data_IF_191151535572
#
_entry.id   IF_191151535572
#
_cell.length_a   1.000
_cell.length_b   1.000
_cell.length_c   1.000
_cell.angle_alpha   90.00
_cell.angle_beta   90.00
_cell.angle_gamma   90.00
#
_symmetry.space_group_name_H-M   'P 1'
#
loop_
_entity.id
_entity.type
_entity.pdbx_description
1 polymer ?
#
# COMPACT_ATOMS: atom_id res chain seq x y z
N UNK A 1 8.16 -2.40 19.19
CA UNK A 1 7.82 -1.67 17.81
C UNK A 1 8.52 -1.81 16.94
N UNK A 2 7.88 -1.74 15.98
CA UNK A 2 8.40 -1.88 14.43
C UNK A 2 8.41 -0.34 13.72
N UNK A 3 8.20 0.40 14.33
CA UNK A 3 8.00 2.38 13.95
C UNK A 3 8.17 3.08 15.40
N UNK A 4 9.12 3.93 15.39
CA UNK A 4 9.02 5.13 16.43
C UNK A 4 8.30 6.49 16.18
N UNK A 5 7.70 6.31 15.12
CA UNK A 5 6.61 7.67 14.52
C UNK A 5 4.96 6.67 14.43
N UNK A 6 4.54 8.19 15.16
CA UNK A 6 2.94 7.76 15.08
C UNK A 6 2.14 7.97 14.16
N UNK A 7 1.19 7.48 13.79
CA UNK A 7 0.52 6.75 12.50
C UNK A 7 0.53 8.19 11.92
N UNK A 8 0.05 9.09 12.26
CA UNK A 8 -0.10 10.78 11.11
C UNK A 8 1.46 11.02 10.96
N UNK A 9 2.47 10.88 11.87
CA UNK A 9 3.76 10.88 11.55
C UNK A 9 4.37 10.25 10.05
N UNK A 10 3.84 8.55 10.15
CA UNK A 10 4.35 8.20 9.30
C UNK A 10 4.14 8.34 7.90
N UNK A 11 1.96 8.70 7.88
CA UNK A 11 2.11 9.26 6.70
C UNK A 11 2.14 10.53 6.21
N UNK A 12 2.91 11.85 6.92
CA UNK A 12 3.73 12.71 6.42
C UNK A 12 5.31 12.17 6.28
N UNK A 13 5.73 11.13 6.61
CA UNK A 13 7.19 10.91 6.12
C UNK A 13 7.04 10.13 4.62
N UNK A 14 5.68 9.99 4.38
CA UNK A 14 5.47 9.14 2.86
C UNK A 14 5.03 7.66 3.16
N UNK A 15 4.65 7.37 4.12
CA UNK A 15 4.08 5.95 4.20
C UNK A 15 2.52 6.01 3.09
N UNK A 16 2.48 4.75 2.67
CA UNK A 16 0.69 5.16 2.03
C UNK A 16 -0.22 3.44 2.13
N UNK A 17 1.26 2.47 2.64
CA UNK A 17 0.75 1.32 2.88
C UNK A 17 1.01 0.63 4.01
N UNK A 18 -0.12 0.14 4.82
CA UNK A 18 0.11 0.40 6.49
C UNK A 18 -0.28 -1.58 6.54
N UNK A 19 0.11 -2.26 6.99
CA UNK A 19 0.06 -3.78 8.10
C UNK A 19 -0.65 -3.47 9.21
N UNK A 20 -1.79 -3.58 9.34
CA UNK A 20 -3.10 -3.12 10.66
C UNK A 20 -3.39 -4.38 11.11
N UNK A 21 -3.23 -4.55 12.49
CA UNK A 21 -3.00 -5.61 13.50
C UNK A 21 -4.34 -5.53 14.03
N UNK A 22 -5.57 -5.51 14.04
CA UNK A 22 -6.22 -5.61 15.04
C UNK A 22 -7.00 -6.94 16.14
N UNK A 23 -7.23 -6.82 17.06
CA UNK A 23 -8.05 -7.43 18.25
C UNK A 23 -9.69 -6.98 18.32
N UNK A 24 -10.50 -7.40 18.11
CA UNK A 24 -11.83 -7.06 18.37
C UNK A 24 -12.52 -8.01 19.24
N UNK A 25 -12.93 -7.25 20.54
CA UNK A 25 -13.29 -7.98 21.55
C UNK A 25 -14.90 -9.18 21.69
N UNK A 26 -15.56 -8.59 20.38
CA UNK A 26 -16.72 -9.00 20.10
C UNK A 26 -17.35 -9.05 18.68
N UNK A 27 -18.28 -9.98 18.32
CA UNK A 27 -18.90 -10.02 16.70
C UNK A 27 -19.12 -9.01 16.22
N UNK A 28 -19.34 -7.86 16.78
CA UNK A 28 -20.62 -6.54 16.59
C UNK A 28 -19.82 -5.56 16.76
N UNK A 29 -18.31 -5.79 16.23
CA UNK A 29 -17.36 -4.50 17.24
C UNK A 29 -17.64 -3.16 16.47
N UNK A 30 -17.81 -2.11 16.42
CA UNK A 30 -17.68 -1.15 15.99
C UNK A 30 -15.94 -0.81 15.32
N UNK A 31 -15.72 0.28 14.86
CA UNK A 31 -14.05 0.15 14.39
C UNK A 31 -13.00 0.71 15.88
N UNK A 32 -14.38 1.71 16.66
CA UNK A 32 -14.03 1.85 17.75
C UNK A 32 -13.56 0.87 18.91
N UNK A 33 -13.91 -0.41 18.97
CA UNK A 33 -14.21 -1.25 19.80
C UNK A 33 -12.57 -2.18 19.18
N UNK A 34 -12.01 -1.94 18.16
CA UNK A 34 -11.18 -2.73 17.55
C UNK A 34 -9.74 -2.10 18.12
N UNK A 35 -8.93 -3.00 18.81
CA UNK A 35 -7.73 -1.97 19.55
C UNK A 35 -6.31 -2.78 18.29
N UNK A 36 -5.41 -1.75 17.91
CA UNK A 36 -4.44 -2.26 16.94
C UNK A 36 -3.31 -2.74 18.12
N UNK A 37 -3.16 -4.43 17.71
CA UNK A 37 -1.93 -5.14 18.30
C UNK A 37 -0.94 -5.89 17.10
N UNK A 38 -0.10 -6.88 18.08
CA UNK A 38 1.01 -7.27 16.94
C UNK A 38 1.02 -8.22 18.65
N UNK A 39 1.45 -9.55 17.69
CA UNK A 39 1.91 -10.69 18.53
C UNK A 39 0.37 -11.46 19.82
N UNK A 40 -0.48 -11.29 19.17
CA UNK A 40 -1.83 -11.40 20.11
C UNK A 40 -2.27 -10.03 21.08
N UNK A 41 -2.17 -10.47 22.00
CA UNK A 41 -2.28 -8.88 22.93
C UNK A 41 -1.46 -9.05 24.01
N UNK A 42 -0.70 -9.58 23.72
CA UNK A 42 0.79 -9.03 24.41
C UNK A 42 1.67 -7.77 24.30
N UNK A 43 1.05 -6.91 22.94
CA UNK A 43 2.01 -5.88 22.13
C UNK A 43 0.70 -4.79 21.63
N UNK A 44 -0.03 -4.31 22.61
CA UNK A 44 -0.99 -2.78 21.79
C UNK A 44 -0.61 -1.57 21.64
N UNK A 45 -0.49 -1.30 20.55
CA UNK A 45 -0.29 0.24 19.99
C UNK A 45 -0.84 1.29 21.18
N UNK A 46 -0.28 2.43 21.26
CA UNK A 46 -0.51 3.36 21.56
C UNK A 46 -0.92 4.37 20.78
N UNK A 47 -1.80 5.61 21.28
CA UNK A 47 -1.58 7.44 20.53
C UNK A 47 -1.04 8.09 21.56
N UNK A 48 -0.93 9.27 20.91
CA UNK A 48 0.64 10.13 21.52
C UNK A 48 -0.25 10.59 23.20
N UNK A 49 -1.14 10.52 23.63
CA UNK A 49 -1.54 10.55 24.96
C UNK A 49 -1.78 9.24 25.72
N UNK A 50 -0.95 8.45 25.11
CA UNK A 50 -1.20 7.25 26.20
C UNK A 50 -2.76 6.30 26.23
N UNK A 51 -3.55 6.93 25.47
CA UNK A 51 -4.33 5.97 24.94
C UNK A 51 -4.33 4.96 23.97
N UNK A 52 -5.55 3.53 24.06
CA UNK A 52 -5.05 2.93 22.98
C UNK A 52 -5.38 3.14 21.62
N UNK A 53 -4.53 2.74 20.58
CA UNK A 53 -4.96 3.13 19.41
C UNK A 53 -5.83 1.88 19.12
N UNK A 54 -6.49 2.77 17.96
CA UNK A 54 -7.90 1.89 17.68
C UNK A 54 -8.09 1.87 15.93
N UNK A 55 -8.59 0.96 15.57
CA UNK A 55 -9.06 1.00 14.13
C UNK A 55 -9.91 2.38 13.78
N UNK A 56 -10.92 2.53 14.67
CA UNK A 56 -11.26 3.93 14.43
C UNK A 56 -9.98 5.23 14.31
N UNK A 57 -9.17 5.40 14.79
CA UNK A 57 -8.05 6.45 14.93
C UNK A 57 -7.62 6.05 14.20
N UNK A 58 -7.38 5.02 13.10
CA UNK A 58 -6.30 4.62 11.97
C UNK A 58 -7.14 5.06 10.62
N UNK A 59 -8.65 5.09 10.99
CA UNK A 59 -9.25 5.27 9.64
C UNK A 59 -9.91 6.68 9.92
N UNK A 60 -9.74 7.68 10.53
CA UNK A 60 -10.21 8.83 11.01
C UNK A 60 -9.21 9.63 10.24
N UNK A 61 -7.55 9.22 11.24
CA UNK A 61 -6.43 9.73 10.63
C UNK A 61 -6.49 9.75 9.09
N UNK A 62 -6.51 8.36 8.45
CA UNK A 62 -5.89 8.52 6.73
C UNK A 62 -7.26 9.57 5.93
N UNK A 63 -9.02 9.62 6.53
CA UNK A 63 -9.63 10.41 6.04
C UNK A 63 -9.31 12.00 6.39
N UNK A 64 -8.66 12.19 7.60
CA UNK A 64 -8.01 14.00 7.49
C UNK A 64 -6.90 13.82 6.74
N UNK A 65 -6.62 12.95 6.48
CA UNK A 65 -4.88 13.15 5.59
C UNK A 65 -5.20 13.55 3.95
N UNK A 66 -5.67 12.18 4.10
CA UNK A 66 -6.54 12.51 2.52
C UNK A 66 -7.51 13.80 1.94
N UNK A 67 -8.60 14.49 2.88
CA UNK A 67 -8.99 15.26 2.87
C UNK A 67 -7.99 16.62 2.36
N UNK A 68 -6.57 16.45 2.77
CA UNK A 68 -6.10 17.58 2.95
C UNK A 68 -4.88 17.28 1.18
N UNK A 69 -4.70 15.90 0.91
CA UNK A 69 -3.88 15.14 0.23
C UNK A 69 -4.77 14.08 -1.05
N UNK A 70 -5.28 15.56 -1.57
CA UNK A 70 -6.86 14.72 -2.69
C UNK A 70 -5.70 13.84 -3.72
N UNK A 71 -4.34 14.30 -3.83
CA UNK A 71 -4.30 13.03 -4.65
C UNK A 71 -3.58 12.07 -4.56
N UNK A 72 -3.23 11.59 -2.83
CA UNK A 72 -3.20 10.53 -2.37
C UNK A 72 -3.92 9.31 -2.24
N UNK A 73 -3.24 8.14 -1.91
CA UNK A 73 -4.32 7.05 -1.33
C UNK A 73 -3.65 6.53 0.21
N UNK A 74 -4.33 6.08 0.31
CA UNK A 74 -3.87 5.07 1.79
C UNK A 74 -4.53 3.55 1.92
N UNK A 75 -3.60 2.18 1.65
CA UNK A 75 -3.70 1.23 1.68
C UNK A 75 -3.78 0.51 3.02
N UNK A 76 -4.43 -0.35 3.32
CA UNK A 76 -4.94 -0.79 4.64
C UNK A 76 -5.54 -2.44 4.29
N UNK A 77 -4.05 -3.19 4.91
CA UNK A 77 -4.10 -4.43 4.62
C UNK A 77 -4.31 -4.93 6.05
N UNK A 78 -5.41 -5.65 6.28
CA UNK A 78 -6.29 -5.45 7.48
C UNK A 78 -6.24 -6.93 7.96
N UNK A 79 -5.61 -7.44 9.04
CA UNK A 79 -5.63 -9.21 9.74
C UNK A 79 -6.09 -8.89 11.00
N UNK A 80 -7.20 -10.15 11.14
CA UNK A 80 -7.48 -10.48 13.02
C UNK A 80 -5.61 -11.00 13.80
N UNK A 81 -5.24 -10.54 14.83
CA UNK A 81 -4.45 -10.95 15.08
C UNK A 81 -5.04 -11.26 16.95
N UNK A 82 -5.90 -10.84 17.22
CA UNK A 82 -6.12 -11.30 18.57
C UNK A 82 -7.74 -11.20 18.54
N UNK A 83 -8.55 -12.30 19.57
CA UNK A 83 -9.96 -11.60 19.35
C UNK A 83 -11.19 -12.11 18.18
N UNK A 84 -12.19 -11.06 18.22
CA UNK A 84 -13.27 -12.33 17.18
C UNK A 84 -12.37 -11.60 15.74
N UNK A 85 -12.51 -12.77 14.76
CA UNK A 85 -12.58 -12.18 13.43
C UNK A 85 -13.75 -11.73 12.57
N UNK A 86 -14.66 -12.01 13.38
CA UNK A 86 -16.11 -11.68 13.12
C UNK A 86 -16.60 -10.22 13.72
N UNK A 87 -15.93 -9.63 14.37
CA UNK A 87 -15.65 -8.15 14.72
C UNK A 87 -15.09 -7.33 14.33
N UNK A 88 -13.45 -7.85 13.58
CA UNK A 88 -12.73 -6.92 12.87
C UNK A 88 -13.75 -7.08 11.52
N UNK A 89 -14.31 -8.04 10.97
CA UNK A 89 -14.74 -8.12 9.58
C UNK A 89 -15.93 -6.78 9.95
N UNK A 90 -16.94 -7.37 10.86
CA UNK A 90 -17.97 -6.15 10.59
C UNK A 90 -17.74 -4.69 11.23
N UNK A 91 -16.50 -4.53 11.68
CA UNK A 91 -15.85 -3.30 12.05
C UNK A 91 -15.23 -2.39 10.73
N UNK A 92 -14.98 -3.30 9.83
CA UNK A 92 -14.10 -2.60 8.25
C UNK A 92 -15.47 -2.55 7.40
N UNK A 93 -16.99 -3.53 7.49
CA UNK A 93 -17.69 -3.43 6.96
C UNK A 93 -19.17 -1.98 7.28
N UNK A 94 -19.17 -2.09 8.99
CA UNK A 94 -19.87 -0.87 9.04
C UNK A 94 -19.11 0.71 8.13
N UNK A 95 -17.78 0.17 8.27
CA UNK A 95 -16.69 1.66 8.72
C UNK A 95 -16.83 2.16 6.48
N UNK A 96 -16.84 0.67 5.73
CA UNK A 96 -16.87 0.67 4.77
C UNK A 96 -18.64 1.46 3.91
N UNK A 97 -19.84 0.61 4.48
CA UNK A 97 -20.92 1.37 4.46
C UNK A 97 -21.36 2.71 4.56
N UNK A 98 -20.17 3.66 5.76
CA UNK A 98 -20.42 4.58 6.59
C UNK A 98 -19.89 5.46 5.77
N UNK A 99 -19.04 5.30 5.06
CA UNK A 99 -17.83 6.02 4.20
C UNK A 99 -17.54 5.50 2.46
N UNK A 100 -18.73 4.96 1.93
CA UNK A 100 -18.70 4.90 0.49
C UNK A 100 -17.93 5.87 -0.41
N UNK A 101 -17.80 6.84 -0.56
CA UNK A 101 -16.96 7.75 -1.64
C UNK A 101 -15.73 7.47 -1.08
N UNK A 102 -15.57 7.81 0.49
CA UNK A 102 -14.08 7.83 0.32
C UNK A 102 -13.62 6.30 0.56
N UNK A 103 -13.49 5.20 -0.13
CA UNK A 103 -13.34 4.16 -0.03
C UNK A 103 -13.17 3.91 -1.32
N UNK A 104 -12.44 2.70 -2.10
CA UNK A 104 -12.38 2.24 -3.41
C UNK A 104 -13.41 0.94 -3.14
N UNK A 105 -14.28 1.26 -4.15
CA UNK A 105 -15.26 -0.03 -4.13
C UNK A 105 -15.44 -1.00 -5.32
N UNK A 106 -13.84 -0.85 -6.27
CA UNK A 106 -13.98 -1.63 -7.50
C UNK A 106 -13.40 -3.18 -6.98
N UNK A 107 -13.99 -4.09 -7.85
CA UNK A 107 -13.18 -5.27 -7.72
C UNK A 107 -11.53 -5.81 -8.52
N UNK A 108 -10.97 -4.31 -8.58
CA UNK A 108 -9.91 -4.58 -9.56
C UNK A 108 -8.58 -3.86 -8.94
N UNK A 109 -7.71 -4.23 -9.17
CA UNK A 109 -6.55 -3.15 -8.85
C UNK A 109 -6.53 -1.62 -9.33
N UNK A 110 -6.54 -0.91 -8.33
CA UNK A 110 -7.23 0.67 -8.70
C UNK A 110 -5.88 1.44 -9.65
N UNK A 111 -6.43 1.85 -10.55
CA UNK A 111 -5.61 2.84 -11.07
C UNK A 111 -5.27 3.93 -9.74
N UNK A 112 -4.16 4.94 -10.17
CA UNK A 112 -3.94 6.40 -9.12
C UNK A 112 -5.26 7.08 -9.20
N UNK A 113 -5.94 6.84 -10.53
CA UNK A 113 -7.05 8.16 -10.45
C UNK A 113 -8.40 7.79 -9.82
N UNK A 114 -8.53 6.03 -10.22
CA UNK A 114 -9.65 5.56 -9.24
C UNK A 114 -9.36 5.69 -7.59
N UNK A 115 -8.31 5.63 -7.27
CA UNK A 115 -7.66 5.36 -5.79
C UNK A 115 -7.58 6.84 -5.11
N UNK A 116 -7.41 7.80 -5.99
CA UNK A 116 -6.98 9.03 -5.20
C UNK A 116 -8.36 9.85 -4.40
N UNK A 117 -7.62 9.92 -3.51
CA UNK A 117 -8.77 10.96 -2.18
C UNK A 117 -9.42 10.01 -1.23
N UNK A 118 -9.11 8.36 -2.10
CA UNK A 118 -9.39 6.78 -0.73
C UNK A 118 -8.63 6.32 -0.07
N UNK A 119 -9.33 5.42 0.59
CA UNK A 119 -8.92 4.00 1.33
C UNK A 119 -8.98 2.84 0.33
N UNK A 120 -7.92 2.17 0.52
CA UNK A 120 -8.13 1.12 -0.19
C UNK A 120 -7.62 -0.17 0.84
N UNK A 121 -8.52 -0.83 0.52
CA UNK A 121 -8.47 -2.04 1.83
C UNK A 121 -8.10 -3.26 0.98
N UNK A 122 -7.03 -4.23 1.73
CA UNK A 122 -6.88 -5.49 1.13
C UNK A 122 -7.08 -6.40 3.00
N UNK A 123 -7.64 -7.41 2.69
CA UNK A 123 -8.07 -8.83 3.83
C UNK A 123 -7.08 -9.38 3.73
N UNK A 124 -6.60 -10.11 4.99
CA UNK A 124 -5.98 -11.20 5.32
C UNK A 124 -6.97 -12.09 6.74
N UNK A 125 -8.30 -12.22 6.20
CA UNK A 125 -9.11 -13.39 6.65
C UNK A 125 -10.40 -13.28 5.82
N UNK A 126 -11.28 -14.47 5.66
CA UNK A 126 -12.24 -14.84 4.63
C UNK A 126 -13.21 -14.15 5.39
N UNK A 127 -14.54 -13.83 4.99
CA UNK A 127 -15.95 -13.60 4.82
C UNK A 127 -16.71 -14.62 5.58
N UNK A 128 -16.82 -14.44 6.59
CA UNK A 128 -17.85 -15.15 7.50
C UNK A 128 -19.26 -14.62 6.84
N UNK A 129 -19.51 -13.58 6.61
CA UNK A 129 -21.27 -12.79 6.71
C UNK A 129 -21.09 -12.64 5.02
N UNK A 130 -22.44 -12.61 4.28
CA UNK A 130 -23.04 -12.00 3.26
C UNK A 130 -23.32 -10.78 2.81
N UNK A 131 -22.09 -10.07 2.58
CA UNK A 131 -22.61 -8.54 2.03
C UNK A 131 -23.01 -7.91 0.54
N UNK A 132 -23.77 -6.81 1.04
CA UNK A 132 -23.94 -6.27 -0.68
C UNK A 132 -22.25 -6.30 -1.51
N UNK A 133 -22.52 -7.10 -2.77
CA UNK A 133 -21.08 -6.94 -3.28
C UNK A 133 -20.77 -5.55 -3.47
N UNK A 134 -20.77 -4.65 -3.38
CA UNK A 134 -19.99 -3.51 -3.43
C UNK A 134 -18.83 -3.27 -2.43
N UNK A 135 -20.03 -3.78 -1.17
CA UNK A 135 -18.81 -3.93 0.01
C UNK A 135 -17.79 -4.70 0.33
N UNK A 136 -18.29 -5.55 0.02
CA UNK A 136 -17.58 -7.00 -0.49
C UNK A 136 -16.32 -6.73 -1.38
N UNK A 137 -16.41 -6.32 -2.32
CA UNK A 137 -15.24 -5.20 -2.71
C UNK A 137 -14.15 -4.55 -2.63
N UNK A 138 -14.85 -3.32 -1.48
CA UNK A 138 -14.57 -2.61 -1.17
C UNK A 138 -13.49 -3.66 0.07
N UNK A 139 -13.83 -4.25 0.46
CA UNK A 139 -12.78 -4.82 1.38
C UNK A 139 -11.46 -5.88 0.72
N UNK A 140 -11.27 -5.18 -0.24
CA UNK A 140 -10.54 -5.53 -1.54
C UNK A 140 -10.25 -7.24 -1.54
N UNK A 141 -9.09 -7.66 -1.87
CA UNK A 141 -8.81 -8.81 -2.25
C UNK A 141 -7.97 -9.74 -0.69
N UNK A 142 -8.50 -11.15 -0.98
CA UNK A 142 -8.59 -11.87 0.01
C UNK A 142 -7.02 -12.43 -0.13
N UNK A 143 -6.43 -11.87 0.65
CA UNK A 143 -5.17 -12.45 1.04
C UNK A 143 -4.50 -13.33 2.46
N UNK A 144 -5.92 -14.74 2.83
CA UNK A 144 -6.34 -15.36 4.05
C UNK A 144 -4.89 -16.40 3.94
N UNK A 145 -4.36 -16.97 2.36
CA UNK A 145 -3.60 -18.14 2.47
C UNK A 145 -2.42 -17.63 2.11
N UNK A 146 -1.68 -16.71 3.48
CA UNK A 146 -0.67 -16.13 2.86
C UNK A 146 0.55 -16.73 3.98
N UNK A 147 1.73 -17.27 3.14
CA UNK A 147 2.41 -18.00 3.23
C UNK A 147 3.89 -17.40 4.33
N UNK A 148 4.22 -18.16 5.02
CA UNK A 148 6.39 -17.55 5.05
C UNK A 148 6.91 -18.82 3.85
N UNK A 149 7.52 -17.82 3.47
CA UNK A 149 8.65 -18.45 2.24
C UNK A 149 10.10 -18.49 3.03
N UNK A 150 9.70 -18.48 4.00
CA UNK A 150 11.65 -18.46 4.72
C UNK A 150 12.04 -20.17 4.41
N UNK A 151 11.42 -20.84 4.13
CA UNK A 151 11.43 -22.46 4.02
C UNK A 151 11.71 -22.89 2.91
N UNK A 152 11.39 -21.67 1.45
CA UNK A 152 11.39 -22.14 0.11
C UNK A 152 12.85 -21.87 -0.67
N UNK A 153 12.84 -22.96 -1.42
CA UNK A 153 14.21 -22.81 -2.13
C UNK A 153 14.75 -21.57 -2.60
N UNK A 154 13.62 -20.47 -2.97
CA UNK A 154 13.45 -19.63 -3.54
C UNK A 154 13.50 -18.24 -3.07
N UNK A 155 14.07 -17.52 -3.27
CA UNK A 155 13.88 -15.86 -3.01
C UNK A 155 13.84 -14.98 -3.51
N UNK A 156 11.84 -14.99 -4.15
CA UNK A 156 11.91 -13.99 -4.69
C UNK A 156 9.68 -14.33 -4.29
N UNK A 157 9.46 -13.00 -4.59
CA UNK A 157 7.82 -12.97 -4.29
C UNK A 157 7.33 -13.98 -5.22
N UNK A 158 6.11 -14.42 -4.58
CA UNK A 158 5.50 -15.81 -5.13
C UNK A 158 3.90 -14.84 -5.06
N UNK A 159 2.84 -15.36 -6.21
CA UNK A 159 1.95 -15.34 -6.57
C UNK A 159 1.12 -15.45 -5.18
N UNK A 160 -0.06 -15.10 -4.30
CA UNK A 160 -0.70 -15.16 -3.32
C UNK A 160 -2.22 -15.51 -3.87
N UNK A 161 -2.83 -14.09 -4.84
CA UNK A 161 -3.93 -13.83 -5.17
C UNK A 161 -3.73 -14.00 -6.75
N UNK A 162 -4.77 -14.97 -7.51
CA UNK A 162 -4.56 -14.77 -9.01
C UNK A 162 -6.53 -14.95 -9.16
N UNK A 163 -7.12 -14.00 -9.80
CA UNK A 163 -8.60 -14.48 -10.60
C UNK A 163 -8.45 -14.08 -12.24
N UNK A 164 -7.04 -14.35 -12.80
CA UNK A 164 -7.12 -14.45 -14.23
C UNK A 164 -6.92 -13.12 -15.24
N UNK A 165 -7.24 -11.58 -13.90
CA UNK A 165 -7.10 -10.63 -14.32
C UNK A 165 -6.24 -9.17 -13.37
N UNK A 166 -6.71 -9.82 -12.20
CA UNK A 166 -5.48 -9.36 -10.83
C UNK A 166 -4.63 -10.29 -10.28
N UNK A 167 -3.41 -10.12 -10.20
CA UNK A 167 -2.68 -10.64 -9.39
C UNK A 167 -1.96 -9.61 -7.96
N UNK A 168 -1.83 -10.59 -7.10
CA UNK A 168 -0.60 -10.24 -5.96
C UNK A 168 0.62 -10.60 -5.37
N UNK A 169 1.61 -10.55 -5.80
CA UNK A 169 2.52 -11.06 -5.06
C UNK A 169 3.14 -10.85 -4.23
N UNK A 170 3.54 -11.27 -3.15
CA UNK A 170 3.44 -11.00 -1.99
C UNK A 170 5.68 -11.72 -1.22
N UNK A 171 6.13 -11.10 -0.75
CA UNK A 171 7.61 -11.65 0.11
C UNK A 171 7.39 -11.50 1.39
N UNK A 172 7.08 -12.67 2.26
CA UNK A 172 7.02 -12.01 3.71
C UNK A 172 7.70 -13.43 4.17
N UNK A 173 9.17 -13.53 3.62
CA UNK A 173 10.54 -14.70 4.49
C UNK A 173 10.76 -13.96 5.88
N UNK A 174 9.27 -14.39 6.86
CA UNK A 174 9.49 -13.75 7.94
C UNK A 174 10.08 -14.28 9.08
N UNK A 175 10.65 -15.88 9.02
CA UNK A 175 11.29 -16.61 9.82
C UNK A 175 12.76 -17.18 9.53
N UNK A 176 13.44 -15.82 9.28
CA UNK A 176 15.08 -15.76 8.88
C UNK A 176 15.39 -14.83 9.25
N UNK A 177 16.78 -14.64 8.69
CA UNK A 177 17.80 -13.99 9.70
C UNK A 177 17.97 -12.21 9.11
N UNK A 178 18.44 -11.33 8.91
CA UNK A 178 18.50 -10.42 8.44
C UNK A 178 19.97 -10.21 7.04
N UNK A 179 20.48 -11.29 6.63
CA UNK A 179 21.36 -11.67 5.87
C UNK A 179 20.73 -12.49 4.65
N UNK A 180 19.91 -13.13 5.40
CA UNK A 180 18.99 -14.38 4.80
C UNK A 180 17.71 -13.42 4.09
N UNK A 181 17.20 -12.38 4.92
CA UNK A 181 16.27 -12.07 4.48
C UNK A 181 16.55 -10.91 3.17
N UNK A 182 17.61 -10.48 3.50
CA UNK A 182 18.07 -9.37 1.93
C UNK A 182 18.25 -9.87 0.79
N UNK A 183 17.77 -11.40 0.63
CA UNK A 183 18.02 -12.39 -0.36
C UNK A 183 16.66 -12.26 -0.81
N UNK A 184 16.19 -12.62 -0.24
CA UNK A 184 14.40 -12.39 -0.37
C UNK A 184 13.88 -10.94 -0.71
N UNK A 185 14.40 -9.81 -0.18
CA UNK A 185 14.05 -8.55 -0.47
C UNK A 185 14.86 -8.18 -2.05
N UNK A 186 15.72 -8.76 -2.15
CA UNK A 186 16.63 -8.28 -3.19
C UNK A 186 16.31 -8.80 -4.67
N UNK A 187 15.68 -10.41 -4.27
CA UNK A 187 15.20 -11.22 -5.62
C UNK A 187 13.92 -10.43 -5.97
N UNK A 188 12.88 -10.10 -4.41
CA UNK A 188 11.62 -9.69 -5.35
C UNK A 188 11.73 -8.54 -5.94
N UNK A 189 13.25 -7.23 -6.06
CA UNK A 189 13.21 -6.06 -6.64
C UNK A 189 13.74 -6.20 -7.59
N UNK A 190 14.40 -7.54 -7.69
CA UNK A 190 14.24 -8.24 -9.38
C UNK A 190 13.69 -8.36 -10.33
N UNK A 191 12.40 -9.00 -9.43
CA UNK A 191 11.29 -9.39 -10.51
C UNK A 191 10.66 -8.01 -10.82
N UNK A 192 10.28 -7.03 -9.75
CA UNK A 192 9.72 -5.92 -10.34
C UNK A 192 10.44 -5.34 -11.18
N UNK A 193 11.61 -5.19 -11.04
CA UNK A 193 12.41 -4.39 -11.98
C UNK A 193 12.57 -4.91 -13.19
N UNK A 194 12.40 -5.76 -13.16
CA UNK A 194 12.64 -6.98 -14.72
C UNK A 194 14.11 -7.46 -14.97
N UNK A 195 14.57 -7.23 -13.80
CA UNK A 195 16.09 -8.01 -14.08
C UNK A 195 16.08 -9.67 -13.57
N UNK A 196 14.86 -10.10 -12.72
CA UNK A 196 14.91 -11.65 -13.22
C UNK A 196 13.62 -11.53 -14.07
N UNK A 197 14.11 -12.37 -14.89
CA UNK A 197 13.42 -12.38 -16.63
C UNK A 197 13.24 -13.96 -16.20
N UNK A 198 13.56 -15.04 -15.11
CA UNK A 198 12.81 -16.21 -15.20
C UNK A 198 11.94 -16.05 -14.36
N UNK A 199 11.24 -15.11 -13.49
CA UNK A 199 10.15 -15.21 -12.68
C UNK A 199 9.55 -14.07 -13.03
N UNK A 200 8.54 -13.55 -14.23
CA UNK A 200 7.99 -12.41 -14.52
C UNK A 200 7.33 -11.87 -13.54
N UNK A 201 6.98 -10.82 -12.99
CA UNK A 201 5.68 -10.22 -12.56
C UNK A 201 4.73 -9.98 -13.89
N UNK A 202 3.59 -10.46 -13.47
CA UNK A 202 2.48 -10.62 -14.62
C UNK A 202 2.19 -8.96 -14.57
N UNK A 203 1.28 -8.48 -15.78
CA UNK A 203 0.96 -7.27 -15.90
C UNK A 203 -0.44 -7.08 -15.21
N UNK A 204 -0.67 -5.95 -15.12
CA UNK A 204 -2.19 -5.46 -13.52
C UNK A 204 -1.61 -6.33 -12.56
N UNK A 205 -0.50 -6.25 -11.87
CA UNK A 205 -0.12 -6.88 -10.38
C UNK A 205 0.24 -5.89 -9.56
N UNK A 206 -0.27 -6.44 -7.93
CA UNK A 206 0.34 -5.85 -7.02
C UNK A 206 1.26 -6.01 -6.21
N UNK A 207 2.58 -5.38 -5.95
CA UNK A 207 3.82 -6.61 -5.51
C UNK A 207 4.00 -6.21 -3.98
N UNK A 208 4.04 -6.71 -2.83
CA UNK A 208 4.53 -6.57 -0.85
C UNK A 208 5.40 -7.18 -1.54
N UNK A 209 6.54 -6.39 -0.58
CA UNK A 209 7.85 -6.93 -0.32
C UNK A 209 8.32 -6.41 0.99
N UNK A 210 8.00 -7.31 2.19
CA UNK A 210 8.43 -7.12 3.43
C UNK A 210 9.65 -6.67 3.77
N UNK A 211 10.16 -5.72 4.27
CA UNK A 211 12.19 -5.79 5.12
C UNK A 211 11.72 -6.65 6.10
N UNK A 212 10.66 -6.36 7.21
CA UNK A 212 10.32 -7.07 8.48
C UNK A 212 11.00 -8.46 8.63
N UNK A 213 11.38 -8.80 9.66
CA UNK A 213 11.58 -10.56 10.08
C UNK A 213 11.32 -10.82 11.30
N UNK A 214 10.52 -12.08 12.02
CA UNK A 214 10.54 -12.20 13.15
C UNK A 214 12.23 -12.92 13.92
N UNK A 215 13.02 -12.75 13.24
CA UNK A 215 14.47 -13.42 14.12
C UNK A 215 15.01 -11.89 14.33
N UNK A 216 15.51 -11.77 16.10
CA UNK A 216 15.87 -10.76 16.37
C UNK A 216 15.46 -9.64 16.57
N UNK A 217 15.86 -8.76 16.94
CA UNK A 217 15.16 -7.53 17.26
C UNK A 217 14.75 -6.65 16.15
N UNK A 218 13.50 -5.67 15.55
CA UNK A 218 13.04 -5.14 14.77
C UNK A 218 14.50 -4.02 14.36
N UNK A 219 14.70 -3.64 15.80
CA UNK A 219 15.81 -1.94 15.55
C UNK A 219 17.52 -2.83 14.93
N UNK A 220 17.51 -3.97 15.26
CA UNK A 220 18.45 -4.61 15.08
C UNK A 220 18.68 -4.95 13.37
N UNK A 221 17.17 -5.57 13.35
CA UNK A 221 17.40 -5.83 11.87
C UNK A 221 17.20 -4.72 10.65
N UNK A 222 16.19 -3.45 11.15
CA UNK A 222 16.48 -2.02 10.49
C UNK A 222 17.93 -1.90 9.96
N UNK A 223 19.03 -1.82 11.05
CA UNK A 223 20.24 -1.06 10.74
C UNK A 223 21.40 -2.19 9.93
N UNK A 224 20.50 -2.89 9.57
CA UNK A 224 21.12 -4.12 8.56
C UNK A 224 20.56 -4.00 7.16
N UNK A 225 18.77 -3.64 6.75
CA UNK A 225 18.64 -3.87 5.76
C UNK A 225 18.30 -2.37 5.01
N UNK A 226 17.88 -1.32 5.83
CA UNK A 226 17.59 -0.28 5.91
C UNK A 226 18.94 0.72 4.61
N UNK A 227 20.29 0.25 5.08
CA UNK A 227 21.10 0.93 4.64
C UNK A 227 21.54 0.13 3.11
N UNK A 228 21.38 -1.01 3.13
CA UNK A 228 21.61 -2.06 1.53
C UNK A 228 20.23 -1.60 0.76
N UNK A 229 19.23 -1.14 1.45
CA UNK A 229 18.21 -1.06 0.95
C UNK A 229 18.69 0.44 0.44
N UNK A 230 19.09 1.18 0.38
CA UNK A 230 18.91 2.78 -0.05
C UNK A 230 20.21 2.49 -0.56
N UNK A 231 21.41 1.63 -0.61
CA UNK A 231 22.75 1.45 -1.64
C UNK A 231 22.12 0.80 -2.65
N UNK A 232 21.13 -0.37 -2.56
CA UNK A 232 20.87 -0.84 -3.77
C UNK A 232 19.91 -0.64 -4.72
N UNK A 233 19.04 0.31 -4.41
CA UNK A 233 17.89 1.47 -4.56
C UNK A 233 18.78 2.19 -5.50
N UNK A 234 19.67 3.46 -4.95
CA UNK A 234 20.54 4.13 -5.83
C UNK A 234 21.32 3.34 -6.77
N UNK A 235 21.55 2.03 -6.51
CA UNK A 235 22.16 1.43 -8.41
C UNK A 235 21.03 1.05 -9.35
N UNK A 236 19.74 0.51 -8.37
CA UNK A 236 18.32 -0.08 -9.78
C UNK A 236 18.04 0.97 -9.92
N UNK A 237 18.15 2.59 -9.79
CA UNK A 237 17.41 3.77 -10.35
C UNK A 237 17.42 3.53 -12.08
N UNK A 238 17.76 2.87 -12.38
CA UNK A 238 17.22 2.92 -13.85
C UNK A 238 15.95 2.37 -14.26
N UNK A 239 14.72 3.23 -13.68
CA UNK A 239 13.95 3.57 -14.14
C UNK A 239 12.70 2.13 -14.24
N UNK A 240 12.77 1.73 -12.46
CA UNK A 240 11.45 0.52 -12.78
C UNK A 240 10.65 0.92 -11.46
N UNK A 241 9.65 -0.09 -11.75
CA UNK A 241 8.60 0.28 -10.12
C UNK A 241 9.38 -0.67 -9.23
N UNK A 242 9.40 -0.71 -7.98
CA UNK A 242 9.48 -1.52 -6.99
C UNK A 242 8.29 -2.07 -6.56
N UNK A 243 7.50 -1.79 -6.55
CA UNK A 243 5.95 -2.17 -6.03
C UNK A 243 5.80 -1.66 -4.53
N UNK A 244 5.13 -2.08 -3.50
CA UNK A 244 4.70 -1.74 -2.25
C UNK A 244 6.13 -2.49 -1.32
N UNK A 245 7.12 -1.49 -0.80
CA UNK A 245 7.71 -1.71 0.38
C UNK A 245 7.72 -1.91 1.71
N UNK A 246 7.69 -2.96 2.32
CA UNK A 246 7.27 -2.82 3.88
C UNK A 246 8.21 -2.44 4.91
N UNK A 247 8.23 -1.05 5.48
CA UNK A 247 9.61 -0.70 6.14
C UNK A 247 9.33 -0.77 7.64
N UNK A 248 10.66 -1.82 8.52
CA UNK A 248 10.42 -1.31 9.80
C UNK A 248 11.33 0.31 10.03
N UNK A 249 11.05 1.10 10.81
CA UNK A 249 11.65 2.21 11.10
C UNK A 249 11.32 3.42 9.92
N UNK A 250 10.16 3.61 9.67
CA UNK A 250 10.32 4.66 8.31
C UNK A 250 10.92 6.26 8.75
N UNK A 251 12.02 6.64 7.72
CA UNK A 251 12.14 7.81 7.73
C UNK A 251 11.93 8.64 6.27
N UNK A 252 11.93 10.13 6.14
CA UNK A 252 11.79 10.79 4.84
C UNK A 252 12.62 10.24 3.69
N UNK A 253 13.88 10.10 4.15
CA UNK A 253 15.61 9.91 3.21
C UNK A 253 14.61 8.47 2.69
N UNK A 254 14.39 7.98 2.99
CA UNK A 254 13.90 6.61 2.62
C UNK A 254 12.25 6.25 1.92
N UNK A 255 11.46 7.14 2.36
CA UNK A 255 10.36 7.11 2.08
C UNK A 255 10.59 7.68 0.74
N UNK A 256 11.40 9.00 0.36
CA UNK A 256 11.61 9.44 -0.73
C UNK A 256 12.32 8.82 -2.30
N UNK A 257 13.20 7.97 -1.45
CA UNK A 257 14.03 6.87 -2.12
C UNK A 257 12.76 6.01 -2.87
N UNK A 258 12.12 5.58 -1.74
CA UNK A 258 10.82 4.70 -2.52
C UNK A 258 9.98 5.24 -3.87
N UNK A 259 9.65 6.21 -3.32
CA UNK A 259 8.32 7.18 -4.06
C UNK A 259 9.11 7.84 -5.51
N UNK A 260 10.26 8.37 -5.37
CA UNK A 260 10.99 8.73 -6.55
C UNK A 260 11.43 7.90 -7.42
N UNK A 261 11.27 6.80 -7.17
CA UNK A 261 11.45 5.77 -8.35
C UNK A 261 10.20 5.88 -9.07
N UNK A 262 8.68 6.25 -8.74
CA UNK A 262 7.90 5.89 -9.36
C UNK A 262 8.03 7.55 -10.37
N UNK A 263 8.55 8.85 -10.25
CA UNK A 263 8.89 9.47 -11.05
C UNK A 263 9.36 8.97 -12.18
N UNK A 264 10.37 7.82 -12.36
CA UNK A 264 11.27 7.43 -13.68
C UNK A 264 10.02 6.97 -14.77
N UNK A 265 8.91 6.65 -13.96
CA UNK A 265 7.31 5.97 -14.80
C UNK A 265 6.58 7.02 -15.21
N UNK A 266 7.86 7.81 -16.03
CA UNK A 266 7.33 9.30 -16.55
C UNK A 266 6.92 9.04 -17.77
N UNK A 267 5.07 8.23 -17.95
CA UNK A 267 4.30 8.44 -18.87
C UNK A 267 4.84 9.49 -19.86
N UNK A 268 5.69 9.74 -20.58
CA UNK A 268 5.42 11.10 -21.26
C UNK A 268 4.27 11.34 -22.01
N UNK A 269 3.96 11.85 -21.15
CA UNK A 269 2.20 12.75 -21.56
C UNK A 269 2.51 12.80 -23.05
N UNK A 270 1.72 12.30 -24.29
CA UNK A 270 1.61 12.33 -25.67
C UNK A 270 1.06 14.05 -25.26
N UNK A 271 2.00 14.67 -25.21
CA UNK A 271 1.50 15.76 -25.51
C UNK A 271 0.25 16.23 -26.98
N UNK A 272 -0.40 17.11 -26.42
CA UNK A 272 -1.18 16.97 -27.75
C UNK A 272 -1.00 17.47 -28.59
N UNK A 273 -0.95 17.18 -30.09
CA UNK A 273 -0.59 18.09 -31.24
C UNK A 273 -1.39 18.98 -31.17
N UNK A 274 -1.78 20.18 -30.72
CA UNK A 274 -2.35 21.61 -30.97
C UNK A 274 -2.68 21.38 -32.02
N UNK A 275 -4.24 20.95 -32.79
CA UNK A 275 -4.50 21.53 -34.05
C UNK A 275 -5.08 23.07 -33.27
N UNK A 276 -3.62 23.87 -33.56
CA UNK A 276 -4.70 25.54 -33.03
C UNK A 276 -5.14 26.07 -35.13
N UNK A 277 -6.21 25.76 -34.97
CA UNK A 277 -6.70 27.16 -35.89
C UNK A 277 -6.58 28.08 -35.46
N UNK A 278 -5.53 29.46 -36.05
CA UNK A 278 -5.56 30.48 -35.92
C UNK A 278 -6.23 31.24 -37.50
N UNK A 279 -7.42 32.30 -36.68
CA UNK A 279 -7.80 32.96 -38.57
C UNK A 279 -6.22 33.71 -38.18
N UNK A 280 -6.75 34.03 -39.31
CA UNK A 280 -5.21 35.31 -40.15
C UNK A 280 -5.94 36.68 -39.02
N UNK A 281 -4.54 37.21 -38.19
CA UNK A 281 -4.85 38.57 -37.56
C UNK A 281 -5.25 38.28 -35.79
N UNK A 282 -5.54 36.73 -35.35
CA UNK A 282 -5.34 36.43 -34.29
C UNK A 282 -4.23 36.38 -33.68
N UNK A 283 -3.81 36.23 -32.24
CA UNK A 283 -2.80 36.40 -31.52
C UNK A 283 -2.92 35.11 -30.53
N UNK A 284 -1.66 34.44 -30.55
CA UNK A 284 -1.42 33.00 -30.06
C UNK A 284 -2.49 32.75 -28.79
N UNK A 285 -2.60 33.94 -27.93
CA UNK A 285 -3.47 34.02 -26.86
C UNK A 285 -4.64 33.60 -26.83
N UNK A 286 -5.40 34.41 -28.29
CA UNK A 286 -6.46 33.58 -28.63
C UNK A 286 -7.17 32.65 -29.21
N UNK A 287 -5.95 31.83 -29.72
CA UNK A 287 -6.49 30.30 -30.03
C UNK A 287 -7.09 29.66 -29.07
N UNK A 288 -7.95 28.94 -29.67
CA UNK A 288 -8.90 28.27 -28.95
C UNK A 288 -7.83 26.68 -28.76
N UNK A 289 -7.46 26.46 -27.92
CA UNK A 289 -6.85 25.07 -27.96
C UNK A 289 -8.34 23.80 -27.93
N UNK A 290 -8.07 23.21 -29.29
CA UNK A 290 -9.35 22.04 -28.76
C UNK A 290 -8.56 20.66 -27.97
N UNK A 291 -9.00 20.63 -26.48
CA UNK A 291 -8.31 19.48 -25.80
C UNK A 291 -8.66 18.07 -26.56
N UNK A 292 -7.55 17.29 -26.03
CA UNK A 292 -7.55 15.99 -26.03
C UNK A 292 -8.89 15.69 -24.60
N UNK A 293 -9.41 14.86 -25.27
CA UNK A 293 -10.37 14.60 -23.77
C UNK A 293 -10.11 13.91 -22.52
N UNK A 294 -8.71 13.48 -22.85
CA UNK A 294 -7.88 12.70 -21.92
C UNK A 294 -6.55 13.35 -21.23
N UNK A 295 -6.05 14.39 -21.86
CA UNK A 295 -5.59 15.58 -21.32
C UNK A 295 -5.61 15.27 -19.09
N UNK A 296 -4.08 15.66 -18.69
CA UNK A 296 -4.17 15.42 -16.97
C UNK A 296 -4.88 17.01 -16.58
N UNK A 297 -5.61 16.57 -16.01
CA UNK A 297 -5.49 18.04 -15.03
C UNK A 297 -4.57 19.10 -14.46
N UNK A 298 -4.35 19.61 -15.38
CA UNK A 298 -3.04 20.36 -14.79
C UNK A 298 -3.20 22.46 -15.39
N UNK A 299 -2.73 23.09 -14.27
CA UNK A 299 -2.50 24.50 -15.11
C UNK A 299 -1.36 24.67 -15.72
N UNK A 300 -1.02 25.05 -17.15
CA UNK A 300 -0.42 25.16 -17.87
C UNK A 300 0.44 26.47 -17.62
N UNK A 301 1.72 25.95 -17.55
CA UNK A 301 2.80 27.61 -17.53
C UNK A 301 3.38 27.88 -18.44
#
# INVERSE_FOLDING_TARGET
SCQNLYYDEQLNMGARSFDIRGNATKDNASAADVKIVHGGELWQCQEKDGSDLTLQSILNTSLKFLEKHKSETVILTVKPDAGSTIGLEHAVAEFIKSNEEKVYCGGDIPSMKEARGKIVFLRRFDLTQNYEGWVERAMGFNLTNWDDISYKDYKYAYKLYDDGKNHVYIQDAYNTYGSEKWAYISGTMKQTTGQDTSHPIEYNSWVINYTSCAQGTPLGLTREINPRLFKDEANCIDNRFLGTVMLNFIDEPMSRLIYETNSNMIFEPKLPTPEVEVEYGQTLAEATLKGIEDAPEGTWK
#
